data_IF_639019964185
#
_entry.id   IF_639019964185
#
_cell.length_a   1.000
_cell.length_b   1.000
_cell.length_c   1.000
_cell.angle_alpha   90.00
_cell.angle_beta   90.00
_cell.angle_gamma   90.00
#
_symmetry.space_group_name_H-M   'P 1'
#
loop_
_entity.id
_entity.type
_entity.pdbx_description
1 polymer ?
#
# COMPACT_ATOMS: atom_id res chain seq x y z
N UNK A 1 4.94 17.69 -19.45
CA UNK A 1 5.56 17.89 -18.01
C UNK A 1 5.06 18.80 -17.15
N UNK A 2 3.61 19.30 -17.52
CA UNK A 2 3.39 20.20 -16.50
C UNK A 2 2.29 19.64 -16.17
N UNK A 3 1.18 19.05 -16.95
CA UNK A 3 0.10 17.81 -16.23
C UNK A 3 0.40 16.55 -14.90
N UNK A 4 1.53 16.19 -15.27
CA UNK A 4 2.14 15.85 -14.34
C UNK A 4 2.22 16.18 -12.84
N UNK A 5 3.03 17.45 -12.99
CA UNK A 5 3.08 18.13 -11.55
C UNK A 5 1.61 18.71 -11.21
N UNK A 6 1.16 19.15 -12.25
CA UNK A 6 -0.19 19.74 -11.41
C UNK A 6 -0.98 18.38 -10.69
N UNK A 7 -1.16 17.39 -11.37
CA UNK A 7 -1.83 16.14 -11.01
C UNK A 7 -1.35 15.45 -9.48
N UNK A 8 -0.10 15.83 -9.56
CA UNK A 8 0.55 15.37 -8.43
C UNK A 8 0.60 16.24 -7.33
N UNK A 9 0.64 17.58 -7.52
CA UNK A 9 0.31 18.62 -6.59
C UNK A 9 -0.55 18.48 -5.83
N UNK A 10 -2.08 18.41 -6.46
CA UNK A 10 -3.17 18.53 -6.23
C UNK A 10 -4.11 16.83 -5.81
N UNK A 11 -3.42 15.69 -5.71
CA UNK A 11 -3.13 14.53 -4.98
C UNK A 11 -2.23 14.41 -4.12
N UNK A 12 -1.40 15.30 -3.44
CA UNK A 12 -0.52 15.13 -3.18
C UNK A 12 -0.88 14.51 -1.57
N UNK A 13 -1.67 15.14 -0.67
CA UNK A 13 -2.58 14.81 0.43
C UNK A 13 -3.11 13.89 0.67
N UNK A 14 -3.70 12.95 -0.55
CA UNK A 14 -4.28 11.59 -0.04
C UNK A 14 -3.36 10.66 -0.90
N UNK A 15 -2.32 11.09 -1.28
CA UNK A 15 -0.49 10.50 -1.19
C UNK A 15 -0.28 9.85 -0.42
N UNK A 16 -0.20 11.06 0.34
CA UNK A 16 0.55 10.96 1.66
C UNK A 16 0.03 10.17 2.79
N UNK A 17 -1.68 10.79 2.85
CA UNK A 17 -2.30 9.70 3.70
C UNK A 17 -2.43 8.18 2.93
N UNK A 18 -2.26 7.71 2.13
CA UNK A 18 -2.10 6.65 1.81
C UNK A 18 -0.84 5.89 2.48
N UNK A 19 0.07 6.67 2.15
CA UNK A 19 1.41 5.70 2.07
C UNK A 19 1.49 6.07 4.40
N UNK A 20 0.85 6.93 4.48
CA UNK A 20 0.99 6.99 6.10
C UNK A 20 0.13 5.83 6.84
N UNK A 21 -1.01 5.66 6.23
CA UNK A 21 -1.98 4.36 6.40
C UNK A 21 -1.04 3.23 6.51
N UNK A 22 -0.55 3.06 5.80
CA UNK A 22 0.66 1.85 5.28
C UNK A 22 1.21 1.87 6.03
N UNK A 23 2.15 2.82 6.42
CA UNK A 23 3.29 2.88 7.37
C UNK A 23 3.09 2.56 8.86
N UNK A 24 1.98 2.94 9.11
CA UNK A 24 0.73 2.37 10.45
C UNK A 24 0.72 0.90 10.63
N UNK A 25 1.15 -0.26 9.57
CA UNK A 25 0.98 -1.17 10.03
C UNK A 25 1.94 -1.83 10.15
N UNK A 26 2.78 -2.87 11.65
CA UNK A 26 4.09 -2.92 12.00
C UNK A 26 4.73 -3.93 11.15
N UNK A 27 4.37 -4.35 10.26
CA UNK A 27 5.63 -5.50 8.96
C UNK A 27 6.22 -5.66 8.79
N UNK A 28 7.05 -6.12 10.36
CA UNK A 28 8.52 -6.30 10.41
C UNK A 28 8.66 -7.68 10.26
N UNK A 29 8.98 -7.70 9.09
CA UNK A 29 9.47 -9.39 8.33
C UNK A 29 10.29 -9.71 9.51
N UNK A 30 11.58 -9.68 9.92
CA UNK A 30 12.09 -10.24 10.82
C UNK A 30 11.50 -10.52 12.11
N UNK A 31 10.51 -9.93 12.22
CA UNK A 31 9.82 -10.78 14.20
C UNK A 31 8.94 -11.38 13.64
N UNK A 32 8.84 -12.77 13.65
CA UNK A 32 7.42 -13.63 13.77
C UNK A 32 6.46 -13.65 14.22
N UNK A 33 6.59 -12.82 15.35
CA UNK A 33 5.20 -12.10 16.02
C UNK A 33 4.35 -11.04 15.39
N UNK A 34 5.03 -10.18 14.15
CA UNK A 34 4.57 -9.54 13.04
C UNK A 34 4.22 -10.38 11.90
N UNK A 35 4.00 -11.57 11.82
CA UNK A 35 3.42 -12.22 10.99
C UNK A 35 2.23 -11.77 10.27
N UNK A 36 1.09 -11.38 11.73
CA UNK A 36 0.13 -10.87 11.13
C UNK A 36 -0.20 -9.87 10.31
N UNK A 37 0.65 -9.15 10.82
CA UNK A 37 0.99 -7.18 10.34
C UNK A 37 1.31 -7.51 8.96
N UNK A 38 1.93 -8.58 8.99
CA UNK A 38 2.58 -8.78 7.35
C UNK A 38 1.50 -8.81 6.23
N UNK A 39 0.63 -9.83 6.74
CA UNK A 39 -0.03 -10.34 6.05
C UNK A 39 -1.13 -9.39 5.66
N UNK A 40 -1.56 -8.37 6.70
CA UNK A 40 -2.54 -7.58 6.59
C UNK A 40 -2.01 -6.68 5.56
N UNK A 41 -0.22 -6.22 5.64
CA UNK A 41 -0.06 -5.19 4.98
C UNK A 41 -0.13 -5.68 3.41
N UNK A 42 0.12 -6.72 3.11
CA UNK A 42 0.22 -7.39 1.70
C UNK A 42 -1.25 -7.58 1.36
N UNK A 43 -2.47 -7.46 1.90
CA UNK A 43 -3.69 -7.41 1.62
C UNK A 43 -4.13 -5.79 1.23
N UNK A 44 -3.72 -4.96 1.85
CA UNK A 44 -3.75 -3.69 2.37
C UNK A 44 -3.28 -3.18 1.07
N UNK A 45 -1.96 -3.65 0.16
CA UNK A 45 -1.13 -3.29 -1.11
C UNK A 45 -2.48 -3.77 -1.90
N UNK A 46 -2.72 -5.17 -1.89
CA UNK A 46 -3.26 -5.41 -2.91
C UNK A 46 -4.73 -4.97 -3.05
N UNK A 47 -5.54 -4.20 -1.88
CA UNK A 47 -6.67 -3.37 -1.81
C UNK A 47 -6.11 -2.09 -2.99
N UNK A 48 -5.22 -0.93 -2.34
CA UNK A 48 -4.94 -0.23 -3.13
C UNK A 48 -4.56 -0.25 -5.01
N UNK A 49 -3.93 -1.52 -4.80
CA UNK A 49 -3.63 -2.05 -6.47
C UNK A 49 -5.14 -2.04 -6.94
N UNK A 50 -6.30 -2.89 -6.44
CA UNK A 50 -7.15 -3.19 -7.15
C UNK A 50 -8.66 -1.58 -7.43
N UNK A 51 -8.15 -0.81 -6.45
CA UNK A 51 -8.44 0.50 -6.67
C UNK A 51 -7.96 1.49 -7.68
N UNK A 52 -6.58 1.51 -7.68
CA UNK A 52 -6.03 2.00 -8.90
C UNK A 52 -6.34 1.92 -10.11
N UNK A 53 -7.03 0.24 -10.45
CA UNK A 53 -7.77 0.02 -11.46
C UNK A 53 -6.92 -1.12 -12.33
N UNK A 54 -6.19 -1.95 -11.31
CA UNK A 54 -5.44 -2.99 -11.87
C UNK A 54 -6.25 -4.01 -12.18
N UNK A 55 -6.10 -5.01 -13.02
CA UNK A 55 -7.00 -5.65 -13.83
C UNK A 55 -7.33 -7.37 -12.61
N UNK A 56 -6.01 -7.40 -12.27
CA UNK A 56 -5.41 -8.93 -11.24
C UNK A 56 -4.81 -8.92 -10.13
N UNK A 57 -4.99 -9.03 -8.73
CA UNK A 57 -3.75 -8.76 -8.09
C UNK A 57 -3.98 -10.17 -7.16
N UNK A 58 -2.67 -10.59 -6.73
CA UNK A 58 -2.85 -11.99 -6.00
C UNK A 58 -1.60 -11.85 -5.08
N UNK A 59 -1.97 -12.19 -3.62
CA UNK A 59 -1.19 -12.41 -2.56
C UNK A 59 -0.82 -13.87 -2.60
N UNK A 60 0.54 -14.29 -2.52
CA UNK A 60 0.88 -15.98 -2.42
C UNK A 60 1.48 -15.61 -0.86
N UNK A 61 0.42 -16.88 -0.40
CA UNK A 61 1.88 -16.61 1.24
C UNK A 61 2.62 -17.38 1.30
N UNK A 62 3.11 -16.96 2.19
CA UNK A 62 4.81 -17.75 2.56
C UNK A 62 4.45 -18.39 4.45
N UNK A 63 4.90 -19.15 4.22
CA UNK A 63 5.26 -20.33 5.71
C UNK A 63 6.05 -19.14 6.61
#
# INVERSE_FOLDING_TARGET
MQVWKDYQEENKGRFLNELLDLLRIPSVSAKSENKADMDLCAEAVKQRLLEAGVDKVTVYPTE
#
